data_IF_555188229415
#
_entry.id   IF_555188229415
#
_cell.length_a   1.000
_cell.length_b   1.000
_cell.length_c   1.000
_cell.angle_alpha   90.00
_cell.angle_beta   90.00
_cell.angle_gamma   90.00
#
_symmetry.space_group_name_H-M   'P 1'
#
loop_
_entity.id
_entity.type
_entity.pdbx_description
1 polymer ?
#
# COMPACT_ATOMS: atom_id res chain seq x y z
N UNK A 1 -31.96 3.17 -25.02
CA UNK A 1 -31.99 5.04 -25.47
C UNK A 1 -30.59 5.76 -24.61
N UNK A 2 -31.03 5.06 -22.65
CA UNK A 2 -29.94 6.18 -22.22
C UNK A 2 -28.22 6.06 -21.98
N UNK A 3 -28.08 4.82 -22.39
CA UNK A 3 -26.40 4.20 -22.51
C UNK A 3 -26.11 4.93 -23.66
N UNK A 4 -26.70 4.44 -25.00
CA UNK A 4 -26.29 5.28 -26.32
C UNK A 4 -25.99 6.87 -25.96
N UNK A 5 -26.65 7.47 -25.07
CA UNK A 5 -26.40 8.76 -24.87
C UNK A 5 -24.96 9.42 -24.19
N UNK A 6 -24.73 8.07 -23.19
CA UNK A 6 -23.67 8.78 -22.58
C UNK A 6 -22.44 8.13 -23.30
N UNK A 7 -22.54 6.87 -24.25
CA UNK A 7 -20.94 6.96 -24.94
C UNK A 7 -20.88 7.95 -26.21
N UNK A 8 -22.31 8.47 -26.79
CA UNK A 8 -22.23 9.57 -27.58
C UNK A 8 -21.37 10.77 -26.66
N UNK A 9 -21.97 10.62 -25.75
CA UNK A 9 -21.08 12.07 -24.50
C UNK A 9 -19.82 12.16 -24.53
N UNK A 10 -19.34 11.00 -24.44
CA UNK A 10 -17.99 10.75 -24.55
C UNK A 10 -17.31 10.75 -25.65
N UNK A 11 -17.35 10.62 -26.63
CA UNK A 11 -17.14 10.06 -28.18
C UNK A 11 -18.05 10.64 -28.78
N UNK A 12 -17.60 12.14 -29.41
CA UNK A 12 -18.74 12.49 -30.71
C UNK A 12 -18.71 12.06 -31.55
N UNK A 13 -17.23 11.84 -32.05
CA UNK A 13 -17.02 11.38 -33.36
C UNK A 13 -17.80 9.90 -33.38
N UNK A 14 -17.92 9.31 -32.71
CA UNK A 14 -18.62 8.08 -33.45
C UNK A 14 -19.61 8.25 -34.20
N UNK A 15 -20.02 7.58 -34.65
CA UNK A 15 -21.43 7.37 -35.50
C UNK A 15 -22.70 6.52 -34.86
N UNK A 16 -23.94 7.43 -34.55
CA UNK A 16 -24.80 6.78 -33.03
C UNK A 16 -25.54 5.51 -33.70
N UNK A 17 -25.57 4.96 -35.43
CA UNK A 17 -26.12 4.13 -35.79
C UNK A 17 -25.22 3.15 -35.73
N UNK A 18 -23.89 3.25 -35.88
CA UNK A 18 -22.41 2.26 -36.05
C UNK A 18 -22.19 1.63 -34.05
N UNK A 19 -22.54 3.32 -33.41
CA UNK A 19 -22.33 2.84 -32.22
C UNK A 19 -23.65 1.92 -31.53
N UNK A 20 -24.64 2.00 -32.03
CA UNK A 20 -25.91 1.33 -31.63
C UNK A 20 -25.76 -0.18 -32.36
N UNK A 21 -25.04 -0.41 -33.28
CA UNK A 21 -25.09 -1.44 -33.88
C UNK A 21 -23.59 -2.36 -33.43
N UNK A 22 -22.78 -1.74 -32.22
CA UNK A 22 -21.64 -1.94 -31.98
C UNK A 22 -22.32 -2.71 -30.49
N UNK A 23 -22.99 -2.09 -29.52
CA UNK A 23 -23.69 -2.22 -28.60
C UNK A 23 -24.81 -3.82 -28.34
N UNK A 24 -25.57 -4.13 -30.02
CA UNK A 24 -26.28 -4.60 -30.00
C UNK A 24 -25.51 -5.84 -30.27
N UNK A 25 -24.67 -6.11 -30.75
CA UNK A 25 -23.74 -7.01 -31.40
C UNK A 25 -22.81 -7.89 -30.10
N UNK A 26 -22.85 -7.09 -29.03
CA UNK A 26 -21.60 -6.93 -27.74
C UNK A 26 -20.54 -7.32 -28.30
N UNK A 27 -19.91 -6.05 -29.12
CA UNK A 27 -18.76 -6.14 -29.55
C UNK A 27 -17.46 -5.87 -28.69
N UNK A 28 -16.36 -6.85 -28.69
CA UNK A 28 -15.33 -6.54 -27.98
C UNK A 28 -14.39 -5.65 -28.43
N UNK A 29 -13.99 -4.57 -28.00
CA UNK A 29 -12.55 -3.68 -28.74
C UNK A 29 -11.17 -4.11 -27.87
N UNK A 30 -10.37 -4.08 -28.53
CA UNK A 30 -8.67 -3.73 -28.35
C UNK A 30 -8.35 -2.62 -27.68
N UNK A 31 -7.82 -1.86 -26.63
CA UNK A 31 -7.03 -1.00 -26.17
C UNK A 31 -7.05 0.33 -27.24
N UNK A 32 -6.72 -0.56 -28.11
CA UNK A 32 -5.92 0.55 -30.24
C UNK A 32 -7.24 0.84 -30.15
N UNK A 33 -8.42 0.24 -30.57
CA UNK A 33 -9.30 0.17 -31.41
C UNK A 33 -10.42 1.16 -30.26
N UNK A 34 -10.27 1.15 -29.42
CA UNK A 34 -11.09 2.28 -28.05
C UNK A 34 -10.43 3.41 -28.32
N UNK A 35 -9.25 3.11 -28.22
CA UNK A 35 -8.76 4.86 -28.69
C UNK A 35 -8.78 5.27 -30.06
N UNK A 36 -9.40 4.73 -31.16
CA UNK A 36 -8.82 5.26 -32.12
C UNK A 36 -10.68 5.67 -32.25
N UNK A 37 -11.42 5.19 -31.49
CA UNK A 37 -12.89 5.37 -31.23
C UNK A 37 -13.20 6.53 -30.65
N UNK A 38 -12.17 6.98 -30.11
CA UNK A 38 -12.05 8.35 -29.17
C UNK A 38 -13.03 7.59 -27.33
N UNK A 39 -12.99 6.25 -27.42
CA UNK A 39 -13.44 6.15 -26.09
C UNK A 39 -12.73 5.80 -25.04
N UNK A 40 -11.73 5.75 -25.19
CA UNK A 40 -10.12 6.05 -24.73
C UNK A 40 -9.23 7.36 -24.62
N UNK A 41 -9.03 7.61 -23.72
CA UNK A 41 -8.38 9.00 -23.85
C UNK A 41 -6.28 8.49 -24.09
N UNK A 42 -5.93 8.02 -23.24
CA UNK A 42 -4.52 7.23 -23.02
C UNK A 42 -4.75 5.71 -22.65
N UNK A 43 -3.19 5.29 -23.38
CA UNK A 43 -3.27 3.67 -23.63
C UNK A 43 -1.91 3.58 -22.00
N UNK A 44 -2.35 3.59 -21.01
CA UNK A 44 -1.59 3.74 -20.18
C UNK A 44 -0.61 1.79 -19.83
N UNK A 45 0.77 1.51 -19.82
CA UNK A 45 1.25 0.30 -19.56
C UNK A 45 1.33 -0.12 -18.10
N UNK A 46 -0.18 -0.81 -18.33
CA UNK A 46 -0.61 -1.10 -16.43
C UNK A 46 -1.76 -2.02 -16.37
N UNK A 47 -1.03 -3.43 -15.65
CA UNK A 47 -2.17 -4.68 -15.08
C UNK A 47 -2.36 -5.04 -16.29
N UNK A 48 -2.19 -6.80 -15.73
CA UNK A 48 -2.62 -7.41 -17.02
C UNK A 48 -4.50 -7.81 -16.32
N UNK A 49 -4.97 -7.81 -17.20
CA UNK A 49 -6.55 -7.58 -17.52
C UNK A 49 -7.31 -8.61 -16.39
N UNK A 50 -6.53 -10.00 -15.93
CA UNK A 50 -7.02 -10.26 -15.16
C UNK A 50 -7.13 -9.57 -13.62
N UNK A 51 -6.24 -8.53 -13.35
CA UNK A 51 -5.99 -8.48 -12.26
C UNK A 51 -7.67 -7.32 -11.70
N UNK A 52 -7.61 -7.26 -12.92
CA UNK A 52 -9.25 -6.53 -12.63
C UNK A 52 -10.34 -6.97 -12.66
N UNK A 53 -10.46 -7.94 -13.58
CA UNK A 53 -11.76 -8.90 -13.75
C UNK A 53 -11.43 -10.46 -12.78
N UNK A 54 -10.45 -10.66 -11.93
CA UNK A 54 -10.27 -11.61 -11.41
C UNK A 54 -10.17 -12.84 -12.38
N UNK A 55 -10.65 -14.23 -11.57
CA UNK A 55 -10.89 -15.32 -12.10
C UNK A 55 -11.90 -15.78 -13.23
N UNK A 56 -12.92 -14.65 -13.92
CA UNK A 56 -13.51 -14.41 -14.99
C UNK A 56 -15.39 -14.25 -14.35
N UNK A 57 -15.27 -14.61 -13.64
CA UNK A 57 -17.03 -14.61 -12.97
C UNK A 57 -17.84 -12.85 -13.46
N UNK A 58 -17.28 -12.29 -13.96
CA UNK A 58 -17.73 -11.39 -15.07
C UNK A 58 -17.92 -10.92 -15.95
N UNK A 59 -17.08 -12.27 -16.36
CA UNK A 59 -17.90 -12.78 -17.86
C UNK A 59 -18.78 -13.47 -18.38
N UNK A 60 -18.87 -14.31 -17.04
CA UNK A 60 -19.85 -15.52 -17.43
C UNK A 60 -21.36 -14.45 -17.91
N UNK A 61 -21.31 -13.34 -17.90
CA UNK A 61 -22.84 -12.45 -17.67
C UNK A 61 -22.79 -11.72 -19.23
N UNK A 62 -22.04 -12.34 -20.19
CA UNK A 62 -22.01 -11.82 -21.53
C UNK A 62 -22.02 -12.73 -22.51
N UNK A 63 -22.81 -12.43 -23.31
CA UNK A 63 -22.66 -13.52 -24.26
C UNK A 63 -21.80 -14.18 -25.53
N UNK A 64 -20.88 -13.22 -25.97
CA UNK A 64 -19.88 -12.98 -26.68
C UNK A 64 -18.53 -12.87 -26.51
N UNK A 65 -18.38 -12.95 -25.12
CA UNK A 65 -17.02 -13.30 -24.92
C UNK A 65 -15.88 -13.93 -25.67
N UNK A 66 -15.17 -12.91 -26.16
CA UNK A 66 -13.71 -13.59 -26.70
C UNK A 66 -13.01 -14.86 -26.38
N UNK A 67 -13.17 -15.69 -26.91
CA UNK A 67 -12.51 -16.75 -26.36
C UNK A 67 -10.73 -16.48 -26.17
N UNK A 68 -10.05 -15.92 -26.90
CA UNK A 68 -9.18 -15.24 -26.71
C UNK A 68 -8.40 -14.46 -25.13
N UNK A 69 -9.91 -14.03 -24.59
CA UNK A 69 -9.52 -13.36 -23.47
C UNK A 69 -10.25 -14.57 -22.92
N UNK A 70 -11.22 -15.34 -22.70
CA UNK A 70 -11.62 -16.67 -21.46
C UNK A 70 -9.99 -17.66 -21.62
N UNK A 71 -9.42 -17.86 -22.44
CA UNK A 71 -8.50 -18.54 -22.53
C UNK A 71 -6.83 -17.69 -21.65
N UNK A 72 -6.71 -16.18 -21.73
CA UNK A 72 -5.77 -15.45 -21.10
C UNK A 72 -6.42 -15.48 -19.20
N UNK A 73 -7.73 -15.53 -18.90
CA UNK A 73 -8.28 -15.41 -17.77
C UNK A 73 -8.47 -17.02 -17.01
N UNK A 74 -8.27 -18.42 -17.85
CA UNK A 74 -8.38 -19.21 -17.49
C UNK A 74 -6.84 -19.90 -17.69
N UNK A 75 -6.11 -19.67 -18.42
CA UNK A 75 -4.61 -19.94 -18.30
C UNK A 75 -4.14 -19.55 -16.53
N UNK A 76 -3.77 -20.28 -16.32
CA UNK A 76 -2.69 -20.32 -15.24
C UNK A 76 -1.62 -19.43 -15.75
N UNK A 77 -1.72 -18.43 -15.24
CA UNK A 77 -0.58 -17.74 -15.42
C UNK A 77 0.85 -18.59 -16.07
N UNK A 78 1.37 -17.88 -17.34
CA UNK A 78 2.87 -17.84 -17.07
C UNK A 78 3.08 -17.84 -15.72
N UNK A 79 4.22 -18.35 -15.17
CA UNK A 79 5.16 -18.22 -14.83
C UNK A 79 6.18 -17.41 -15.52
N UNK A 80 5.94 -16.19 -15.27
CA UNK A 80 7.33 -14.92 -16.03
C UNK A 80 8.27 -15.85 -16.43
N UNK A 81 8.08 -16.29 -17.54
CA UNK A 81 9.05 -17.09 -18.52
C UNK A 81 9.43 -15.31 -18.61
N UNK A 82 10.93 -15.13 -18.22
CA UNK A 82 11.72 -14.21 -18.94
C UNK A 82 12.40 -15.05 -19.89
N UNK A 83 12.31 -14.04 -21.15
CA UNK A 83 13.02 -14.26 -22.49
C UNK A 83 14.14 -15.99 -22.29
N UNK A 84 14.07 -16.86 -22.23
CA UNK A 84 15.18 -17.51 -22.88
C UNK A 84 16.06 -17.47 -21.54
N UNK A 85 16.74 -18.17 -20.09
CA UNK A 85 17.81 -18.13 -19.49
C UNK A 85 19.25 -17.79 -20.31
N UNK A 86 19.77 -17.13 -20.54
CA UNK A 86 21.20 -16.85 -20.89
C UNK A 86 21.26 -17.69 -19.76
N UNK A 87 22.25 -19.05 -20.08
CA UNK A 87 22.71 -20.02 -19.35
C UNK A 87 23.40 -19.75 -18.11
N UNK A 88 23.07 -19.88 -16.52
CA UNK A 88 22.97 -19.74 -15.66
C UNK A 88 24.76 -19.14 -15.43
N UNK A 89 24.92 -17.80 -15.55
CA UNK A 89 26.05 -16.92 -15.09
C UNK A 89 26.08 -16.60 -13.72
N UNK A 90 26.65 -17.78 -12.80
CA UNK A 90 26.81 -17.41 -11.22
C UNK A 90 26.80 -15.96 -11.33
N UNK A 91 25.64 -15.65 -9.84
CA UNK A 91 25.99 -14.48 -9.54
C UNK A 91 27.53 -13.66 -9.11
N UNK A 92 27.57 -12.18 -10.45
CA UNK A 92 28.75 -11.57 -9.96
C UNK A 92 28.90 -11.05 -8.94
N UNK A 93 29.76 -11.34 -7.57
CA UNK A 93 30.08 -11.11 -6.14
C UNK A 93 30.15 -9.48 -6.18
N UNK A 94 30.13 -8.91 -7.74
CA UNK A 94 30.13 -7.26 -7.57
C UNK A 94 28.28 -6.73 -7.59
N UNK A 95 27.49 -7.68 -8.08
CA UNK A 95 26.13 -7.12 -7.66
C UNK A 95 25.25 -7.44 -6.47
N UNK A 96 25.92 -8.30 -5.56
CA UNK A 96 24.96 -8.57 -4.49
C UNK A 96 25.97 -7.58 -3.87
N UNK A 97 26.87 -7.06 -3.65
CA UNK A 97 27.78 -6.10 -2.81
C UNK A 97 27.55 -4.92 -2.94
N UNK A 98 27.41 -4.05 -4.30
CA UNK A 98 26.26 -3.35 -4.32
C UNK A 98 25.04 -3.03 -3.98
N UNK A 99 24.05 -4.25 -3.87
CA UNK A 99 22.81 -4.34 -3.51
C UNK A 99 22.69 -4.17 -2.27
N UNK A 100 23.73 -4.81 -1.73
CA UNK A 100 24.43 -4.79 0.33
C UNK A 100 24.68 -3.67 0.31
N UNK A 101 25.26 -2.27 0.66
CA UNK A 101 25.63 -1.46 0.00
C UNK A 101 24.67 -0.15 -0.11
N UNK A 102 23.37 -0.73 -1.03
CA UNK A 102 22.43 0.34 -1.27
C UNK A 102 21.72 -0.46 -0.04
N UNK A 103 21.34 -1.45 0.79
CA UNK A 103 20.30 -1.47 1.43
C UNK A 103 21.21 -1.19 2.73
N UNK A 104 22.44 -1.28 2.89
CA UNK A 104 22.65 -0.78 4.52
C UNK A 104 22.59 0.96 4.32
N UNK A 105 22.99 1.57 3.15
CA UNK A 105 22.61 3.27 3.53
C UNK A 105 21.30 3.60 3.30
N UNK A 106 20.35 2.96 2.62
CA UNK A 106 19.03 3.31 2.76
C UNK A 106 18.36 2.86 3.78
N UNK A 107 19.15 1.99 4.59
CA UNK A 107 18.48 1.53 6.02
C UNK A 107 18.96 2.24 7.20
N UNK A 108 20.05 2.68 6.85
CA UNK A 108 20.81 4.14 7.33
C UNK A 108 19.65 5.29 7.37
N UNK A 109 19.26 5.83 6.42
CA UNK A 109 18.77 7.08 5.97
C UNK A 109 17.50 7.01 6.42
N UNK A 110 16.77 5.69 6.37
CA UNK A 110 15.57 5.54 7.02
C UNK A 110 15.85 5.31 8.71
N UNK A 111 17.01 5.44 9.17
CA UNK A 111 16.54 4.82 10.38
C UNK A 111 16.61 3.75 11.17
N UNK A 112 16.86 2.81 10.38
CA UNK A 112 16.20 1.28 10.49
C UNK A 112 17.67 0.92 10.14
N UNK A 113 18.75 1.21 10.77
CA UNK A 113 20.05 0.54 10.44
C UNK A 113 20.37 -0.89 11.33
N UNK A 114 19.63 -1.18 12.27
CA UNK A 114 19.25 -2.04 13.05
C UNK A 114 18.78 -3.46 11.85
N UNK A 115 17.94 -3.41 11.14
CA UNK A 115 17.69 -4.19 10.07
C UNK A 115 18.38 -4.72 9.04
N UNK A 116 19.19 -3.87 8.56
CA UNK A 116 19.82 -3.99 7.40
C UNK A 116 20.47 -5.39 7.55
N UNK A 117 20.47 -6.46 7.89
CA UNK A 117 21.51 -7.51 8.68
C UNK A 117 20.20 -8.47 8.20
N UNK A 118 19.31 -8.38 8.92
CA UNK A 118 17.81 -8.93 8.84
C UNK A 118 17.38 -9.25 7.24
N UNK A 119 17.53 -8.05 6.86
CA UNK A 119 16.94 -7.72 5.28
C UNK A 119 17.57 -8.42 4.34
N UNK A 120 19.34 -8.05 4.56
CA UNK A 120 20.27 -9.16 3.48
C UNK A 120 20.05 -10.64 3.78
N UNK A 121 19.89 -10.97 4.71
CA UNK A 121 18.98 -12.24 5.09
C UNK A 121 17.84 -12.80 4.37
N UNK A 122 17.11 -11.49 4.34
CA UNK A 122 15.56 -12.09 3.75
C UNK A 122 15.48 -12.13 2.70
N UNK A 123 16.35 -10.97 1.85
CA UNK A 123 16.14 -10.59 0.60
C UNK A 123 17.10 -11.84 -0.70
N UNK A 124 18.20 -12.45 0.16
CA UNK A 124 19.04 -13.61 -0.49
C UNK A 124 19.76 -12.23 -1.85
N UNK A 125 19.50 -10.85 -1.76
CA UNK A 125 20.34 -9.92 -2.57
C UNK A 125 20.14 -10.79 -4.20
N UNK A 126 18.76 -11.07 -4.38
CA UNK A 126 18.25 -11.67 -5.77
C UNK A 126 17.86 -10.63 -6.83
N UNK A 127 17.25 -9.88 -6.34
CA UNK A 127 16.99 -8.84 -7.20
C UNK A 127 16.73 -7.47 -6.65
N UNK A 128 16.83 -6.15 -7.55
CA UNK A 128 16.62 -4.85 -6.81
C UNK A 128 15.50 -4.52 -6.65
N UNK A 129 14.49 -4.59 -7.21
CA UNK A 129 12.66 -4.98 -7.17
C UNK A 129 12.34 -5.52 -6.02
N UNK A 130 13.06 -6.76 -5.86
CA UNK A 130 12.65 -7.44 -4.35
C UNK A 130 13.60 -6.67 -2.95
N UNK A 131 14.52 -6.07 -3.54
CA UNK A 131 15.19 -5.48 -2.29
C UNK A 131 14.45 -3.99 -2.11
N UNK A 132 14.11 -3.49 -3.29
CA UNK A 132 13.25 -2.29 -2.80
C UNK A 132 11.98 -2.47 -1.92
N UNK A 133 11.39 -3.37 -2.47
CA UNK A 133 10.23 -3.68 -2.04
C UNK A 133 10.00 -4.43 -0.57
N UNK A 134 10.94 -4.85 0.00
CA UNK A 134 11.47 -5.51 1.15
C UNK A 134 11.73 -3.90 2.23
N UNK A 135 12.63 -3.33 1.43
CA UNK A 135 12.78 -2.20 2.06
C UNK A 135 11.58 -0.72 2.32
N UNK A 136 11.11 -0.86 1.61
CA UNK A 136 9.49 -0.48 1.57
C UNK A 136 8.43 -0.58 2.37
N UNK A 137 8.44 -2.09 2.61
CA UNK A 137 7.98 -3.03 3.94
C UNK A 137 8.65 -2.66 4.74
N UNK A 138 9.94 -2.82 5.34
CA UNK A 138 10.74 -3.02 6.50
C UNK A 138 10.36 -1.27 6.69
N UNK A 139 10.27 -0.50 6.17
CA UNK A 139 10.07 0.99 6.52
C UNK A 139 8.86 1.06 7.07
N UNK A 140 7.36 0.93 6.18
CA UNK A 140 6.24 0.95 6.69
C UNK A 140 5.66 0.00 8.12
N UNK A 141 6.91 -0.76 8.62
CA UNK A 141 6.52 -1.73 9.63
C UNK A 141 6.74 -1.02 10.74
N UNK A 142 8.23 -0.53 10.68
CA UNK A 142 8.79 0.27 11.65
C UNK A 142 8.25 1.70 12.03
N UNK A 143 7.39 2.27 10.78
CA UNK A 143 6.19 3.35 11.07
C UNK A 143 5.26 2.97 11.98
N UNK A 144 4.61 2.20 11.54
CA UNK A 144 3.48 1.47 12.69
C UNK A 144 4.15 1.43 13.91
N UNK A 145 4.90 0.24 14.22
CA UNK A 145 5.47 0.03 15.34
C UNK A 145 5.84 1.60 15.93
N UNK A 146 6.53 2.67 15.82
CA UNK A 146 6.53 4.38 16.58
C UNK A 146 5.22 4.31 16.35
N UNK A 147 4.33 4.63 15.85
CA UNK A 147 2.60 5.03 16.12
C UNK A 147 2.31 4.44 17.03
N UNK A 148 2.82 2.51 17.45
CA UNK A 148 1.98 2.04 18.47
C UNK A 148 2.65 2.44 20.01
N UNK A 149 3.69 3.24 19.91
CA UNK A 149 4.93 3.13 21.08
C UNK A 149 5.46 1.99 21.27
N UNK A 150 5.52 0.52 20.57
CA UNK A 150 6.29 -0.10 20.29
C UNK A 150 7.37 -0.26 19.34
N UNK A 151 8.35 0.04 19.61
CA UNK A 151 9.65 0.11 18.43
C UNK A 151 10.35 -1.36 18.48
N UNK A 152 10.35 -1.99 19.61
CA UNK A 152 10.68 -2.88 19.86
C UNK A 152 10.19 -4.09 18.85
N UNK A 153 9.12 -4.39 18.48
CA UNK A 153 8.44 -5.22 18.04
C UNK A 153 9.06 -5.02 16.38
N UNK A 154 9.54 -4.05 15.63
CA UNK A 154 9.74 -4.28 14.52
C UNK A 154 10.64 -5.27 14.02
N UNK A 155 11.81 -5.62 14.48
CA UNK A 155 12.77 -6.75 14.35
C UNK A 155 11.92 -7.48 14.34
N UNK A 156 11.12 -8.19 15.10
CA UNK A 156 10.14 -9.67 15.18
C UNK A 156 9.51 -9.42 14.02
N UNK A 157 8.31 -8.49 13.61
CA UNK A 157 7.82 -8.55 12.44
C UNK A 157 8.81 -8.11 10.77
N UNK A 158 9.83 -7.93 10.86
CA UNK A 158 10.74 -7.86 9.66
C UNK A 158 10.86 -9.28 9.54
N UNK A 159 11.55 -9.54 10.62
CA UNK A 159 12.27 -11.67 10.48
C UNK A 159 11.24 -11.82 10.28
N UNK A 160 9.89 -11.80 10.68
CA UNK A 160 8.79 -12.87 10.21
C UNK A 160 8.17 -12.38 9.07
N UNK A 161 8.62 -11.43 8.11
CA UNK A 161 8.47 -11.20 6.65
C UNK A 161 6.44 -10.83 6.66
N UNK A 162 6.30 -9.92 7.57
CA UNK A 162 4.74 -9.59 8.22
C UNK A 162 4.59 -8.62 6.70
N UNK A 163 2.97 -8.23 6.20
CA UNK A 163 3.19 -7.52 5.47
C UNK A 163 2.32 -6.54 6.29
N UNK A 164 2.23 -4.87 6.10
CA UNK A 164 1.45 -3.71 6.83
C UNK A 164 0.64 -4.44 7.27
N UNK A 165 -0.86 -5.00 6.78
CA UNK A 165 -1.84 -5.34 7.14
C UNK A 165 -1.89 -6.21 8.08
N UNK A 166 -1.03 -7.20 8.33
CA UNK A 166 -1.13 -8.02 9.45
C UNK A 166 -0.16 -7.73 10.71
N UNK A 167 0.40 -6.95 10.54
CA UNK A 167 1.55 -5.90 11.37
C UNK A 167 0.45 -5.39 12.06
N UNK A 168 -0.49 -4.29 11.59
CA UNK A 168 -1.77 -3.44 12.46
C UNK A 168 -3.05 -4.42 12.98
N UNK A 169 -2.97 -5.21 12.80
CA UNK A 169 -3.78 -6.24 13.10
C UNK A 169 -3.19 -6.59 14.85
N UNK A 170 -2.35 -7.52 14.64
CA UNK A 170 -1.38 -7.82 16.02
C UNK A 170 -1.07 -6.75 16.78
N UNK A 171 -0.91 -5.81 16.33
CA UNK A 171 -0.55 -4.89 17.06
C UNK A 171 -1.83 -3.61 17.42
N UNK A 172 -2.84 -3.98 17.08
CA UNK A 172 -4.35 -3.20 17.78
C UNK A 172 -4.51 -4.07 18.50
N UNK A 173 -4.51 -5.65 18.35
CA UNK A 173 -4.77 -6.68 19.63
C UNK A 173 -4.10 -6.38 20.76
N UNK A 174 -2.81 -6.05 20.58
CA UNK A 174 -1.71 -5.76 21.38
C UNK A 174 -1.96 -4.13 22.04
N UNK A 175 -2.49 -3.80 21.83
CA UNK A 175 -2.53 -2.17 22.18
C UNK A 175 -3.76 -2.33 22.97
N UNK A 176 -4.98 -2.77 22.40
CA UNK A 176 -6.08 -3.12 23.21
C UNK A 176 -6.24 -3.94 23.95
N UNK A 177 -5.60 -5.52 24.25
CA UNK A 177 -5.36 -6.15 25.48
C UNK A 177 -4.79 -5.20 26.23
N UNK A 178 -3.45 -4.28 26.04
CA UNK A 178 -2.70 -3.51 27.22
C UNK A 178 -3.19 -2.58 28.02
N UNK A 179 -4.24 -2.45 27.86
CA UNK A 179 -5.50 -2.04 28.69
C UNK A 179 -5.43 -0.33 28.64
N UNK A 180 -4.70 0.01 28.16
CA UNK A 180 -4.00 1.77 28.21
C UNK A 180 -5.41 2.21 27.38
N UNK A 181 -6.44 1.96 27.00
CA UNK A 181 -7.52 2.58 26.77
C UNK A 181 -8.21 2.96 28.04
N UNK A 182 -8.64 4.05 28.22
CA UNK A 182 -9.91 4.58 29.57
C UNK A 182 -11.07 3.67 29.18
N UNK A 183 -11.06 3.19 30.33
CA UNK A 183 -12.72 2.82 30.56
C UNK A 183 -13.84 3.45 30.05
N UNK A 184 -14.38 3.57 29.00
CA UNK A 184 -15.73 4.72 28.92
C UNK A 184 -16.84 3.65 29.61
N UNK A 185 -16.64 4.15 31.26
CA UNK A 185 -18.36 3.63 31.81
C UNK A 185 -18.91 4.88 31.33
N UNK A 186 -20.22 4.44 30.55
CA UNK A 186 -21.55 5.36 30.14
C UNK A 186 -22.22 4.83 31.13
N UNK A 187 -22.36 4.17 32.13
CA UNK A 187 -23.64 4.53 33.16
C UNK A 187 -23.17 5.56 34.17
N UNK A 188 -24.70 5.60 34.44
CA UNK A 188 -24.60 6.97 35.25
C UNK A 188 -24.12 6.80 36.80
N UNK A 189 -23.28 7.60 37.79
CA UNK A 189 -22.80 7.42 38.61
C UNK A 189 -23.85 7.06 39.83
N UNK A 190 -23.76 5.78 40.33
CA UNK A 190 -24.82 6.08 41.68
C UNK A 190 -24.88 7.56 42.57
N UNK A 191 -26.19 7.22 43.04
CA UNK A 191 -26.40 8.69 43.40
C UNK A 191 -25.45 8.79 44.75
N UNK A 192 -24.86 8.10 45.24
CA UNK A 192 -23.93 8.63 46.62
C UNK A 192 -22.54 8.21 46.15
N UNK A 193 -22.01 8.11 45.31
CA UNK A 193 -20.67 8.53 44.99
C UNK A 193 -20.55 9.90 44.76
N UNK A 194 -20.06 10.55 45.82
CA UNK A 194 -19.10 11.67 45.13
C UNK A 194 -17.78 11.42 44.45
N UNK A 195 -18.23 12.40 43.33
CA UNK A 195 -16.96 11.87 42.53
C UNK A 195 -15.95 12.57 43.35
N UNK A 196 -14.55 12.13 42.85
CA UNK A 196 -13.66 12.73 43.45
C UNK A 196 -13.19 13.99 42.53
N UNK A 197 -13.09 15.51 43.21
CA UNK A 197 -12.79 16.35 42.71
C UNK A 197 -11.62 15.93 41.82
N UNK A 198 -12.07 16.27 40.24
CA UNK A 198 -11.57 16.63 39.34
C UNK A 198 -10.96 17.42 39.38
N UNK A 199 -9.34 17.34 39.61
CA UNK A 199 -8.32 18.16 39.66
C UNK A 199 -8.02 18.74 37.99
N UNK A 200 -8.68 19.43 37.47
CA UNK A 200 -8.46 20.50 36.50
C UNK A 200 -7.28 20.73 36.41
N UNK A 201 -6.01 20.31 36.18
CA UNK A 201 -4.86 21.42 36.01
C UNK A 201 -5.18 21.98 35.17
N UNK A 202 -5.90 23.82 35.72
CA UNK A 202 -6.37 24.78 34.82
C UNK A 202 -4.32 25.28 34.23
N UNK A 203 -4.64 25.59 33.36
CA UNK A 203 -3.24 26.16 32.42
C UNK A 203 -2.84 27.49 33.54
N UNK A 204 -1.71 26.85 33.73
CA UNK A 204 -1.28 27.94 35.08
C UNK A 204 -0.08 29.10 33.90
N UNK A 205 -0.94 30.32 33.45
CA UNK A 205 -0.50 31.43 32.91
C UNK A 205 0.86 31.75 33.15
N UNK A 206 1.04 31.63 34.62
CA UNK A 206 2.83 32.43 34.92
C UNK A 206 3.86 30.99 34.65
N UNK A 207 3.74 29.61 34.95
CA UNK A 207 4.42 28.78 34.50
C UNK A 207 4.69 28.99 32.75
N UNK A 208 3.53 28.53 31.92
CA UNK A 208 3.58 29.01 30.54
C UNK A 208 4.91 30.17 30.12
N UNK A 209 4.44 31.46 31.18
CA UNK A 209 5.22 32.62 30.48
C UNK A 209 6.89 32.65 30.86
N UNK A 210 7.00 32.15 32.30
CA UNK A 210 7.93 31.67 32.79
C UNK A 210 8.86 31.11 31.71
N UNK A 211 7.90 29.56 31.47
CA UNK A 211 9.01 28.83 30.38
C UNK A 211 9.60 29.61 29.12
N UNK A 212 8.44 30.15 28.90
CA UNK A 212 8.70 31.06 27.23
C UNK A 212 9.87 31.58 27.32
N UNK A 213 10.01 33.00 28.63
CA UNK A 213 11.36 33.80 28.74
C UNK A 213 12.55 32.89 29.10
N UNK A 214 12.53 31.93 30.11
CA UNK A 214 13.49 31.05 29.80
C UNK A 214 13.93 30.14 28.47
N UNK A 215 13.39 29.61 27.58
CA UNK A 215 13.42 29.34 26.59
C UNK A 215 13.94 30.53 25.49
N UNK A 216 13.72 31.72 25.72
CA UNK A 216 14.35 33.00 24.80
C UNK A 216 15.59 33.27 24.99
N UNK A 217 16.14 33.61 26.66
CA UNK A 217 17.25 33.64 27.24
C UNK A 217 18.39 32.53 27.00
N UNK A 218 17.97 31.26 27.12
CA UNK A 218 18.76 30.15 26.51
C UNK A 218 19.26 30.29 24.91
N UNK A 219 18.17 30.77 24.19
CA UNK A 219 18.40 31.59 22.71
C UNK A 219 19.83 32.06 22.71
N UNK A 220 19.90 32.94 23.20
CA UNK A 220 20.51 34.26 23.53
C UNK A 220 21.68 34.36 24.25
N UNK A 221 22.34 33.24 24.80
CA UNK A 221 23.96 33.46 25.08
C UNK A 221 24.70 33.75 23.66
N UNK A 222 25.50 34.91 23.52
CA UNK A 222 27.02 34.70 22.57
C UNK A 222 27.34 33.65 23.00
#
# INVERSE_FOLDING_TARGET
>A
EVIIAAYKAKSPEIDEVELRRLVNDESWLTAQEALDLGLVDEIGSGVQVRACLGNGAAMARYQKTPQALLDQLSSKPPADDPAKPPAPTKPDVADSTALALMITQDCAKAGIGNLAETLIASTKLTDAATVQAALKNAKGVRDLCVAARLPELTKEYVAAGLAADAVRARLFEKIVSSGKGFEINNALPPADDEQPPIKAQLPNPSSIWAARRQAANKGARP
#
